data_IF_545780252397
#
_entry.id   IF_545780252397
#
_cell.length_a   1.000
_cell.length_b   1.000
_cell.length_c   1.000
_cell.angle_alpha   90.00
_cell.angle_beta   90.00
_cell.angle_gamma   90.00
#
_symmetry.space_group_name_H-M   'P 1'
#
loop_
_entity.id
_entity.type
_entity.pdbx_description
1 polymer ?
#
# COMPACT_ATOMS: atom_id res chain seq x y z
N UNK A 1 -7.77 15.31 11.72
CA UNK A 1 -7.80 15.16 10.74
C UNK A 1 -8.05 15.92 9.78
N UNK A 2 -8.03 16.99 8.62
CA UNK A 2 -8.20 17.51 7.91
C UNK A 2 -9.52 17.60 6.52
N UNK A 3 -10.51 18.18 6.84
CA UNK A 3 -11.72 18.22 5.71
C UNK A 3 -10.81 18.08 3.84
N UNK A 4 -11.68 18.01 2.79
CA UNK A 4 -11.45 17.69 1.55
C UNK A 4 -10.85 19.20 1.15
N UNK A 5 -11.90 19.95 1.67
CA UNK A 5 -11.24 21.49 1.75
C UNK A 5 -9.80 22.30 2.13
N UNK A 6 -9.86 21.64 3.30
CA UNK A 6 -8.85 22.29 3.89
C UNK A 6 -7.62 21.54 3.14
N UNK A 7 -7.70 20.38 2.92
CA UNK A 7 -6.59 19.88 2.00
C UNK A 7 -6.39 20.89 0.65
N UNK A 8 -7.41 20.39 -0.32
CA UNK A 8 -7.18 21.47 -1.07
C UNK A 8 -6.75 22.99 -0.96
N UNK A 9 -6.83 23.47 0.13
CA UNK A 9 -5.96 25.23 0.30
C UNK A 9 -5.05 24.74 0.78
N UNK A 10 -4.51 23.82 1.60
CA UNK A 10 -3.33 23.30 1.52
C UNK A 10 -2.34 22.96 0.78
N UNK A 11 -2.97 22.45 0.13
CA UNK A 11 -1.98 22.10 -1.26
C UNK A 11 -2.26 23.11 -2.04
N UNK A 12 -3.02 24.35 -2.48
CA UNK A 12 -2.97 25.33 -3.24
C UNK A 12 -2.14 26.31 -2.89
N UNK A 13 -2.18 26.46 -1.30
CA UNK A 13 -1.49 27.43 -0.88
C UNK A 13 0.48 27.27 -0.63
N UNK A 14 0.94 25.96 -1.52
CA UNK A 14 2.11 25.66 -0.99
C UNK A 14 2.39 24.60 -2.65
N UNK A 15 1.79 25.18 -4.11
CA UNK A 15 1.81 25.14 -5.37
C UNK A 15 3.06 25.97 -5.59
N UNK A 16 4.31 25.32 -5.64
CA UNK A 16 5.72 25.26 -6.00
C UNK A 16 6.76 25.61 -4.27
N UNK A 17 5.97 25.22 -3.36
CA UNK A 17 7.28 24.90 -2.27
C UNK A 17 7.33 23.33 -2.64
N UNK A 18 8.12 23.17 -2.38
CA UNK A 18 8.74 21.11 -1.66
C UNK A 18 8.37 20.63 -0.65
N UNK A 19 6.92 20.27 -0.65
CA UNK A 19 5.89 19.78 0.10
C UNK A 19 7.11 18.64 0.51
N UNK A 20 6.94 18.10 2.40
CA UNK A 20 7.72 16.93 2.07
C UNK A 20 6.62 15.72 2.38
N UNK A 21 7.21 15.35 1.16
CA UNK A 21 6.63 13.91 1.01
C UNK A 21 6.71 12.68 2.39
N UNK A 22 5.66 12.21 2.67
CA UNK A 22 5.36 10.98 3.53
C UNK A 22 5.27 9.71 3.32
N UNK A 23 4.71 9.73 2.30
CA UNK A 23 4.37 8.70 1.47
C UNK A 23 3.98 8.59 -0.16
N UNK A 24 4.19 8.09 -0.98
CA UNK A 24 3.74 7.56 -2.45
C UNK A 24 3.69 6.73 -3.26
N UNK A 25 3.00 6.25 -3.92
CA UNK A 25 2.99 5.41 -4.27
C UNK A 25 3.62 4.80 -5.45
N UNK A 26 4.41 5.68 -5.72
CA UNK A 26 5.31 5.62 -6.91
C UNK A 26 6.89 5.66 -6.53
N UNK A 27 7.90 5.48 -7.36
CA UNK A 27 9.36 5.29 -7.14
C UNK A 27 9.91 6.62 -7.17
N UNK A 28 10.61 7.14 -6.45
CA UNK A 28 11.36 8.28 -6.49
C UNK A 28 11.63 9.29 -7.69
N UNK A 29 12.13 8.18 -8.41
CA UNK A 29 12.71 8.48 -10.25
C UNK A 29 11.23 8.63 -10.95
N UNK A 30 9.97 8.38 -10.62
CA UNK A 30 9.17 8.24 -11.53
C UNK A 30 8.85 7.12 -12.81
N UNK A 31 9.89 5.61 -12.17
CA UNK A 31 9.58 4.77 -12.92
C UNK A 31 8.71 3.61 -13.37
N UNK A 32 7.58 3.90 -12.22
CA UNK A 32 6.35 3.16 -12.06
C UNK A 32 6.31 2.82 -10.47
N UNK A 33 5.37 2.38 -10.38
CA UNK A 33 4.88 1.98 -8.64
C UNK A 33 5.70 1.15 -7.76
N UNK A 34 6.23 1.57 -6.37
CA UNK A 34 7.36 1.30 -5.46
C UNK A 34 6.68 -0.48 -5.68
N UNK A 35 7.79 -0.91 -4.38
CA UNK A 35 7.59 -2.23 -4.85
C UNK A 35 6.20 -2.73 -3.50
N UNK A 36 5.92 -1.99 -2.78
CA UNK A 36 4.53 -2.53 -1.88
C UNK A 36 3.72 -2.40 -2.65
N UNK A 37 3.25 -1.21 -3.18
CA UNK A 37 2.04 -1.07 -4.22
C UNK A 37 1.99 -2.06 -5.44
N UNK A 38 3.21 -2.67 -5.92
CA UNK A 38 2.90 -3.62 -7.14
C UNK A 38 2.87 -5.04 -6.26
N UNK A 39 3.21 -5.11 -5.02
CA UNK A 39 3.06 -6.49 -4.21
C UNK A 39 1.36 -6.44 -4.00
N UNK A 40 0.76 -5.57 -3.60
CA UNK A 40 -0.68 -5.43 -2.91
C UNK A 40 -1.64 -5.62 -4.76
N UNK A 41 -0.97 -4.92 -5.74
CA UNK A 41 -1.82 -5.31 -6.78
C UNK A 41 -1.87 -6.69 -7.19
N UNK A 42 -0.66 -7.36 -6.98
CA UNK A 42 -0.28 -8.90 -7.01
C UNK A 42 -1.72 -9.34 -6.21
N UNK A 43 -1.24 -9.34 -5.02
CA UNK A 43 -2.34 -9.73 -3.86
C UNK A 43 -4.66 -9.38 -4.52
N UNK A 44 -4.14 -8.42 -4.59
CA UNK A 44 -5.85 -7.98 -5.23
C UNK A 44 -5.77 -8.66 -6.53
N UNK A 45 -5.27 -9.12 -7.87
CA UNK A 45 -5.25 -10.02 -8.68
C UNK A 45 -5.59 -11.72 -7.99
N UNK A 46 -4.22 -12.13 -6.86
CA UNK A 46 -5.33 -13.48 -6.52
C UNK A 46 -5.87 -13.48 -5.25
N UNK A 47 -6.45 -12.61 -4.98
CA UNK A 47 -8.10 -12.59 -4.68
C UNK A 47 -9.52 -12.20 -5.49
N UNK A 48 -9.04 -11.66 -6.40
CA UNK A 48 -10.16 -11.73 -7.27
C UNK A 48 -10.22 -13.25 -8.50
N UNK A 49 -9.00 -13.58 -8.47
CA UNK A 49 -8.97 -15.23 -9.16
C UNK A 49 -9.50 -16.05 -8.36
N UNK A 50 -8.95 -16.08 -7.32
CA UNK A 50 -10.35 -16.73 -6.29
C UNK A 50 -11.48 -16.65 -5.95
N UNK A 51 -11.69 -15.75 -5.94
CA UNK A 51 -13.51 -15.30 -6.09
C UNK A 51 -14.19 -15.96 -7.60
N UNK A 52 -13.49 -15.61 -8.44
CA UNK A 52 -13.86 -15.71 -9.96
C UNK A 52 -13.41 -16.99 -10.70
N UNK A 53 -12.89 -18.02 -9.81
CA UNK A 53 -11.95 -18.67 -10.50
C UNK A 53 -12.83 -20.72 -11.15
N UNK A 54 -14.19 -19.95 -11.03
CA UNK A 54 -15.13 -20.89 -11.64
C UNK A 54 -15.18 -20.39 -12.94
N UNK A 55 -15.14 -18.81 -13.03
CA UNK A 55 -14.98 -18.56 -14.33
C UNK A 55 -13.92 -17.76 -15.20
N UNK A 56 -11.99 -18.39 -14.65
CA UNK A 56 -11.29 -17.37 -15.41
C UNK A 56 -10.48 -18.99 -15.03
N UNK A 57 -10.52 -19.70 -15.71
CA UNK A 57 -9.70 -21.11 -15.91
C UNK A 57 -8.35 -20.62 -16.00
N UNK A 58 -7.81 -20.13 -16.81
CA UNK A 58 -6.48 -19.31 -16.90
C UNK A 58 -5.60 -18.22 -15.50
N UNK A 59 -5.27 -19.16 -14.45
CA UNK A 59 -4.51 -17.81 -13.83
C UNK A 59 -3.32 -17.16 -14.12
N UNK A 60 -2.91 -17.35 -15.05
CA UNK A 60 -1.81 -16.99 -15.86
C UNK A 60 -2.09 -15.20 -16.72
N UNK A 61 -2.98 -15.61 -17.38
CA UNK A 61 -3.39 -13.96 -17.99
C UNK A 61 -3.84 -13.34 -16.78
N UNK A 62 -4.90 -14.25 -15.84
CA UNK A 62 -5.22 -12.90 -14.70
C UNK A 62 -4.57 -12.42 -14.25
N UNK A 63 -3.71 -12.74 -14.13
CA UNK A 63 -2.49 -12.33 -12.66
C UNK A 63 -1.28 -11.35 -13.56
N UNK A 64 -1.04 -11.15 -14.85
CA UNK A 64 -0.66 -11.10 -15.62
C UNK A 64 -0.80 -9.22 -15.61
N UNK A 65 -2.48 -9.36 -15.51
CA UNK A 65 -3.31 -8.09 -15.31
C UNK A 65 -2.98 -7.45 -13.88
N UNK A 66 -3.01 -8.22 -13.50
CA UNK A 66 -2.49 -7.65 -11.67
C UNK A 66 -0.99 -7.65 -11.47
N UNK A 67 -0.13 -7.30 -12.76
CA UNK A 67 1.14 -6.82 -12.89
C UNK A 67 2.36 -8.13 -11.98
N UNK A 68 2.06 -9.15 -12.67
CA UNK A 68 2.88 -10.52 -12.12
C UNK A 68 4.54 -10.52 -13.04
N UNK A 69 4.38 -9.59 -14.10
CA UNK A 69 5.42 -9.63 -14.81
C UNK A 69 6.39 -8.77 -14.29
N UNK A 70 6.26 -7.46 -13.39
CA UNK A 70 6.22 -6.58 -12.64
C UNK A 70 7.63 -6.47 -11.72
N UNK A 71 7.46 -8.31 -11.62
CA UNK A 71 8.64 -8.31 -10.61
C UNK A 71 9.90 -9.29 -11.23
N UNK A 72 11.03 -8.86 -10.57
CA UNK A 72 12.38 -9.59 -11.12
C UNK A 72 12.88 -10.44 -9.73
N UNK A 73 12.80 -11.61 -9.72
CA UNK A 73 11.84 -12.26 -10.46
C UNK A 73 10.94 -12.43 -10.39
N UNK A 74 10.36 -12.87 -11.70
CA UNK A 74 8.74 -12.87 -11.91
C UNK A 74 8.08 -14.44 -10.88
N UNK A 75 7.03 -14.58 -10.13
CA UNK A 75 6.61 -15.25 -9.08
C UNK A 75 6.81 -16.51 -10.34
N UNK A 76 7.25 -17.72 -9.33
CA UNK A 76 6.67 -19.03 -10.32
C UNK A 76 4.95 -19.27 -10.13
N UNK A 77 4.38 -20.30 -10.96
CA UNK A 77 2.97 -20.67 -10.17
C UNK A 77 2.91 -21.22 -8.99
N UNK A 78 4.10 -21.82 -8.69
CA UNK A 78 3.84 -22.76 -7.27
C UNK A 78 4.02 -21.70 -6.74
N UNK A 79 4.78 -20.51 -6.38
CA UNK A 79 4.85 -19.04 -5.62
C UNK A 79 3.30 -18.64 -5.49
N UNK A 80 2.65 -18.63 -6.72
CA UNK A 80 1.30 -17.87 -7.05
C UNK A 80 0.41 -18.83 -6.10
N UNK A 81 0.01 -20.31 -6.12
CA UNK A 81 -0.50 -20.88 -5.57
C UNK A 81 0.03 -21.20 -3.63
N UNK A 82 1.02 -21.32 -3.28
CA UNK A 82 2.02 -20.91 -2.28
C UNK A 82 0.49 -19.85 -1.41
N UNK A 83 1.04 -18.74 -2.39
CA UNK A 83 0.11 -17.17 -1.39
C UNK A 83 -1.46 -17.30 -1.47
N UNK A 84 -1.86 -18.40 -2.28
CA UNK A 84 -3.70 -18.67 -2.26
C UNK A 84 -3.29 -19.67 -1.32
N UNK A 85 -2.63 -20.36 -1.03
CA UNK A 85 -2.65 -21.46 0.00
C UNK A 85 -2.89 -20.98 1.65
N UNK A 86 -2.16 -19.69 1.66
CA UNK A 86 -1.96 -19.11 2.88
C UNK A 86 -2.94 -17.90 2.93
N UNK A 87 -4.28 -17.74 2.63
CA UNK A 87 -5.35 -16.98 2.45
C UNK A 87 -6.02 -16.55 3.18
N UNK A 88 -5.81 -16.97 4.41
CA UNK A 88 -6.84 -16.78 6.12
C UNK A 88 -5.16 -15.40 6.28
N UNK A 89 -3.86 -15.37 5.84
CA UNK A 89 -2.75 -14.75 6.85
C UNK A 89 -2.79 -13.68 5.37
N UNK A 90 -2.75 -13.79 3.99
CA UNK A 90 -2.81 -13.04 2.60
C UNK A 90 -4.10 -12.05 3.02
N UNK A 91 -5.09 -12.52 3.61
CA UNK A 91 -6.63 -11.84 3.82
C UNK A 91 -6.37 -10.68 4.92
N UNK A 92 -5.69 -10.42 5.52
CA UNK A 92 -5.23 -9.64 6.78
C UNK A 92 -4.26 -8.04 5.47
N UNK A 93 -3.88 -8.78 5.25
CA UNK A 93 -2.82 -7.89 4.16
C UNK A 93 -3.80 -7.26 3.27
N UNK A 94 -4.86 -7.13 2.35
CA UNK A 94 -5.70 -6.76 1.67
C UNK A 94 -6.58 -5.90 2.60
N UNK A 95 -6.96 -6.68 4.06
CA UNK A 95 -7.95 -5.51 5.30
C UNK A 95 -6.90 -4.72 5.24
N UNK A 96 -5.83 -4.67 5.13
CA UNK A 96 -4.68 -3.22 5.64
C UNK A 96 -4.75 -2.23 4.65
N UNK A 97 -5.06 -3.02 3.48
CA UNK A 97 -5.08 -1.91 2.06
C UNK A 97 -6.79 -1.80 2.28
N UNK A 98 -7.59 -1.86 2.60
CA UNK A 98 -8.53 -0.85 2.21
C UNK A 98 -8.94 -0.16 3.21
N UNK A 99 -8.63 -0.99 4.61
CA UNK A 99 -8.55 0.63 6.13
C UNK A 99 -7.65 1.36 5.61
N UNK A 100 -6.21 1.41 4.41
CA UNK A 100 -5.53 2.31 4.23
C UNK A 100 -6.69 3.48 3.13
N UNK A 101 -7.26 3.07 2.27
CA UNK A 101 -7.99 3.50 1.36
C UNK A 101 -8.87 3.64 1.96
N UNK A 102 -9.90 3.73 2.73
CA UNK A 102 -10.86 4.55 3.19
C UNK A 102 -10.56 5.63 4.12
N UNK A 103 -9.10 5.35 4.55
CA UNK A 103 -8.50 6.63 5.35
C UNK A 103 -8.12 7.36 4.52
N UNK A 104 -7.41 7.42 2.99
CA UNK A 104 -6.73 8.16 2.19
C UNK A 104 -7.95 9.16 1.17
N UNK A 105 -9.23 8.17 0.92
CA UNK A 105 -10.24 8.73 0.31
C UNK A 105 -10.53 10.44 0.35
N UNK A 106 -10.11 11.25 -0.10
CA UNK A 106 -11.02 12.61 0.01
C UNK A 106 -11.61 12.68 0.36
N UNK A 107 -12.56 12.64 -0.88
CA UNK A 107 -14.42 12.75 -0.56
C UNK A 107 -15.06 12.35 0.41
N UNK A 108 -14.77 10.70 0.13
CA UNK A 108 -15.63 9.93 0.91
C UNK A 108 -14.72 8.95 2.07
N UNK A 109 -14.35 10.06 2.51
CA UNK A 109 -13.62 8.98 3.76
C UNK A 109 -14.73 8.82 4.76
N UNK A 110 -15.10 7.41 5.24
CA UNK A 110 -16.44 6.87 6.25
C UNK A 110 -16.09 7.73 7.44
N UNK A 111 -17.26 7.69 8.39
CA UNK A 111 -16.82 7.37 10.05
C UNK A 111 -16.12 6.71 10.12
N UNK A 112 -15.41 7.16 11.23
CA UNK A 112 -14.42 5.73 12.36
C UNK A 112 -13.22 5.32 11.44
N UNK A 113 -12.62 6.01 10.32
CA UNK A 113 -12.09 5.16 9.16
C UNK A 113 -10.52 5.23 10.10
N UNK A 114 -10.10 6.67 10.69
CA UNK A 114 -9.23 6.24 11.63
C UNK A 114 -8.93 5.23 12.93
N UNK A 115 -10.32 5.04 13.46
CA UNK A 115 -9.90 3.78 14.43
C UNK A 115 -10.04 2.46 14.21
N UNK A 116 -10.52 2.42 12.46
CA UNK A 116 -10.94 0.98 11.69
C UNK A 116 -9.25 0.65 10.68
N UNK A 117 -8.10 1.72 11.07
CA UNK A 117 -7.05 1.76 9.97
C UNK A 117 -5.94 0.54 10.52
N UNK A 118 -5.87 -0.18 10.10
CA UNK A 118 -4.77 -1.89 10.67
C UNK A 118 -3.60 -1.09 9.37
N UNK A 119 -2.22 -1.05 10.67
CA UNK A 119 -0.82 -1.53 10.07
C UNK A 119 -0.78 -2.13 9.18
N UNK A 120 -0.22 -1.92 7.51
CA UNK A 120 -0.06 -2.91 6.51
C UNK A 120 1.58 -3.81 6.79
N UNK A 121 2.36 -3.19 7.94
CA UNK A 121 3.81 -3.81 8.36
C UNK A 121 3.39 -4.87 9.59
N UNK A 122 2.14 -4.96 10.23
CA UNK A 122 2.17 -5.85 11.11
C UNK A 122 1.58 -7.11 10.43
N UNK A 123 0.66 -6.33 9.42
CA UNK A 123 -0.83 -7.48 8.47
C UNK A 123 0.83 -8.33 7.66
N UNK A 124 1.76 -7.61 7.26
CA UNK A 124 2.96 -8.01 6.28
C UNK A 124 3.72 -9.28 7.31
N UNK A 125 3.82 -8.55 8.51
CA UNK A 125 5.09 -9.90 9.63
C UNK A 125 4.12 -11.02 9.66
N UNK A 126 2.69 -10.63 10.25
CA UNK A 126 1.56 -11.87 9.99
C UNK A 126 1.28 -12.84 9.21
N UNK A 127 1.33 -11.96 7.54
CA UNK A 127 1.67 -13.07 6.90
C UNK A 127 2.98 -13.87 6.51
N UNK A 128 4.15 -13.39 6.56
CA UNK A 128 5.17 -14.12 6.73
C UNK A 128 5.28 -15.56 7.69
N UNK A 129 4.98 -14.88 8.90
CA UNK A 129 4.74 -15.66 10.43
C UNK A 129 3.51 -17.38 9.63
N UNK A 130 2.47 -16.64 8.95
CA UNK A 130 1.76 -17.91 8.43
C UNK A 130 2.82 -18.83 7.26
N UNK A 131 3.21 -18.21 6.52
CA UNK A 131 4.20 -19.10 5.40
C UNK A 131 5.00 -19.93 6.18
N UNK A 132 5.81 -19.11 7.75
CA UNK A 132 6.79 -20.01 8.32
C UNK A 132 6.17 -21.77 8.53
N UNK A 133 4.91 -21.49 8.97
CA UNK A 133 4.38 -22.49 9.66
C UNK A 133 3.85 -23.61 8.22
N UNK A 134 3.99 -23.18 7.05
CA UNK A 134 3.46 -24.27 5.73
C UNK A 134 4.38 -24.47 4.96
N UNK A 135 5.35 -26.07 5.45
CA UNK A 135 6.23 -26.44 4.03
C UNK A 135 5.81 -26.25 2.75
N UNK A 136 4.82 -25.99 2.15
CA UNK A 136 4.00 -26.12 1.10
C UNK A 136 4.38 -24.52 0.22
N UNK A 137 4.66 -23.52 1.15
CA UNK A 137 4.85 -22.21 0.78
C UNK A 137 6.52 -21.75 0.65
N UNK A 138 7.15 -22.64 1.03
CA UNK A 138 8.35 -22.43 1.07
C UNK A 138 9.06 -21.90 -0.56
N UNK A 139 8.66 -21.85 -1.66
CA UNK A 139 8.62 -21.06 -3.00
C UNK A 139 8.46 -20.20 -3.06
N UNK A 140 7.17 -19.74 -2.73
CA UNK A 140 6.71 -17.84 -2.15
C UNK A 140 7.47 -17.36 -0.75
N UNK A 141 7.81 -17.90 -0.13
CA UNK A 141 8.77 -17.61 0.69
C UNK A 141 10.51 -16.96 0.19
N UNK A 142 11.15 -17.67 -0.64
CA UNK A 142 12.00 -17.78 -1.63
C UNK A 142 11.87 -16.79 -2.29
N UNK A 143 10.69 -16.70 -3.27
CA UNK A 143 10.27 -15.68 -3.56
C UNK A 143 10.18 -13.96 -3.76
N UNK A 144 9.71 -13.99 -1.97
CA UNK A 144 9.53 -12.93 -1.49
C UNK A 144 10.60 -12.29 -1.44
N UNK A 145 11.69 -13.39 -0.60
CA UNK A 145 13.13 -13.07 -0.22
C UNK A 145 13.62 -12.40 -1.53
N UNK A 146 13.44 -12.93 -2.73
CA UNK A 146 14.31 -12.53 -3.71
C UNK A 146 13.60 -11.09 -4.25
N UNK A 147 12.60 -11.16 -3.88
CA UNK A 147 12.31 -9.57 -4.54
C UNK A 147 12.80 -8.35 -4.23
N UNK A 148 13.14 -8.64 -2.18
CA UNK A 148 13.04 -7.29 -1.41
C UNK A 148 12.61 -7.71 0.07
N UNK A 149 12.19 -8.48 0.25
CA UNK A 149 11.59 -9.05 2.02
C UNK A 149 11.13 -7.41 2.54
N UNK A 150 12.62 -7.46 2.91
CA UNK A 150 12.89 -6.33 3.88
C UNK A 150 12.58 -4.86 3.19
N UNK A 151 12.73 -4.39 1.89
CA UNK A 151 12.18 -3.29 1.35
C UNK A 151 10.83 -3.18 1.62
N UNK A 152 10.63 -3.99 1.47
CA UNK A 152 8.44 -4.07 1.33
C UNK A 152 8.19 -3.93 3.10
N UNK A 153 8.71 -3.67 3.93
CA UNK A 153 8.45 -3.98 5.44
C UNK A 153 8.89 -2.70 5.60
N UNK A 154 9.42 -2.00 5.14
CA UNK A 154 10.16 -0.42 5.05
C UNK A 154 9.30 0.16 4.46
N UNK A 155 9.25 0.03 2.99
CA UNK A 155 7.81 0.84 3.13
C UNK A 155 6.39 0.33 3.55
N UNK A 156 5.77 -0.69 4.15
CA UNK A 156 4.72 -0.77 4.81
C UNK A 156 4.99 0.02 6.22
N UNK A 157 6.20 0.29 6.79
CA UNK A 157 5.88 0.59 7.86
C UNK A 157 6.13 2.83 7.22
N UNK A 158 6.90 3.13 6.20
CA UNK A 158 6.74 4.46 5.95
C UNK A 158 4.99 4.98 5.70
N UNK A 159 4.20 3.56 4.91
CA UNK A 159 3.30 4.18 4.90
C UNK A 159 2.28 4.22 5.85
N UNK A 160 2.37 3.21 6.89
CA UNK A 160 2.11 3.27 8.20
C UNK A 160 2.20 4.51 9.17
N UNK A 161 3.53 4.98 8.87
CA UNK A 161 4.27 6.52 9.46
C UNK A 161 2.84 7.65 9.01
N UNK A 162 3.26 7.68 7.56
CA UNK A 162 2.16 8.61 6.80
C UNK A 162 0.40 8.55 7.32
N UNK A 163 0.29 7.64 7.33
CA UNK A 163 -1.03 6.96 7.93
C UNK A 163 -1.49 7.78 9.36
N UNK A 164 -0.88 7.46 10.12
CA UNK A 164 -0.76 8.05 11.75
C UNK A 164 -0.39 9.50 11.19
N UNK A 165 0.11 9.96 10.62
CA UNK A 165 0.54 11.30 10.58
C UNK A 165 -0.66 12.01 10.22
N UNK A 166 -1.68 11.59 9.28
CA UNK A 166 -3.10 11.79 8.48
C UNK A 166 -4.08 11.63 9.91
N UNK A 167 -4.05 10.59 10.31
CA UNK A 167 -5.10 10.50 11.71
C UNK A 167 -4.81 11.79 12.60
N UNK A 168 -3.17 11.92 13.01
CA UNK A 168 -3.01 13.03 13.82
C UNK A 168 -3.07 14.32 13.31
N UNK A 169 -3.69 14.71 12.26
CA UNK A 169 -3.60 16.05 11.65
C UNK A 169 -2.36 16.70 11.57
N UNK A 170 -1.31 16.05 11.33
CA UNK A 170 0.48 16.45 10.57
C UNK A 170 0.17 16.46 9.23
N UNK A 171 -0.60 15.69 8.40
CA UNK A 171 -0.25 15.47 7.05
C UNK A 171 -1.72 15.61 6.07
N UNK A 172 -1.59 15.26 5.01
CA UNK A 172 -2.90 15.52 4.16
C UNK A 172 -2.66 14.94 3.30
N UNK A 173 -3.70 14.60 2.45
CA UNK A 173 -3.47 14.31 1.11
C UNK A 173 -3.12 14.92 -0.19
N UNK A 174 -2.56 14.94 -1.00
CA UNK A 174 -2.43 15.98 -2.25
C UNK A 174 -3.30 15.42 -3.54
N UNK A 175 -3.39 16.39 -4.51
CA UNK A 175 -4.72 16.19 -5.45
C UNK A 175 -4.05 14.64 -5.94
N UNK A 176 -2.72 14.22 -6.12
CA UNK A 176 -2.07 13.54 -6.92
C UNK A 176 -1.54 12.26 -6.04
N UNK A 177 -2.61 12.42 -4.61
CA UNK A 177 -2.98 10.94 -4.44
C UNK A 177 -2.26 10.61 -2.76
N UNK A 178 -0.66 11.60 -3.27
CA UNK A 178 0.13 11.39 -2.21
C UNK A 178 -0.10 12.01 -0.50
N UNK A 179 0.79 11.48 0.53
CA UNK A 179 0.71 11.93 1.78
C UNK A 179 2.02 12.89 1.89
N UNK A 180 1.55 14.45 1.97
CA UNK A 180 2.81 14.79 2.50
C UNK A 180 2.42 15.56 3.94
N UNK A 181 3.53 16.11 4.42
CA UNK A 181 3.13 16.87 6.34
C UNK A 181 2.66 17.91 5.84
N UNK A 182 2.00 18.35 6.69
CA UNK A 182 1.45 19.74 6.54
C UNK A 182 2.88 20.89 7.15
N UNK A 183 3.15 21.80 6.42
CA UNK A 183 4.19 22.49 6.43
C UNK A 183 4.13 23.37 7.76
N UNK A 184 5.11 23.50 8.72
CA UNK A 184 5.33 24.43 10.24
C UNK A 184 4.97 25.70 10.00
N UNK A 185 5.54 26.24 8.70
CA UNK A 185 5.69 27.49 8.72
C UNK A 185 5.27 27.98 7.30
N UNK A 186 3.84 28.73 7.93
CA UNK A 186 3.02 29.54 6.89
C UNK A 186 4.19 30.14 6.16
N UNK A 187 3.60 30.46 4.32
CA UNK A 187 4.68 31.34 3.55
C UNK A 187 3.51 32.62 3.76
N UNK A 188 4.53 33.90 4.76
CA UNK A 188 3.92 35.38 4.77
C UNK A 188 4.39 35.74 6.18
N UNK A 189 4.93 35.20 6.74
CA UNK A 189 5.44 35.84 8.17
C UNK A 189 6.88 36.02 8.17
N UNK A 190 7.55 36.47 6.87
CA UNK A 190 8.67 37.44 7.16
C UNK A 190 8.26 38.86 8.21
N UNK A 191 9.04 39.52 8.67
CA UNK A 191 8.74 40.42 9.84
C UNK A 191 8.45 41.53 9.33
N UNK A 192 7.26 41.76 10.55
CA UNK A 192 7.09 43.46 10.20
C UNK A 192 8.25 44.48 10.04
#
# INVERSE_FOLDING_TARGET
MLTPAQMQAVDADHTGAHLTLLWTDYMPDGTGPNLLTRFLRLCRGCDDYLHDALFHPDMDTTLRAAGRDDFRPIPSQTAIIGMMMAWAEFRKVLVAEATFDELTAPANRPEGAAERFQPMRAALVWFRMGLDRDVRTAELRSWLDAIGWPELLQQAEARDHAARALIAGRAFVSAQGDIAAIPTVRPGHAAA
#
